data_IF_332241882560
#
_entry.id   IF_332241882560
#
_cell.length_a   1.000
_cell.length_b   1.000
_cell.length_c   1.000
_cell.angle_alpha   90.00
_cell.angle_beta   90.00
_cell.angle_gamma   90.00
#
_symmetry.space_group_name_H-M   'P 1'
#
loop_
_entity.id
_entity.type
_entity.pdbx_description
1 polymer ?
#
# COMPACT_ATOMS: atom_id res chain seq x y z
N UNK A 1 -53.95 -57.32 36.33
CA UNK A 1 -53.41 -55.76 36.97
C UNK A 1 -53.14 -55.33 35.24
N UNK A 2 -53.73 -53.93 35.22
CA UNK A 2 -53.41 -53.43 33.93
C UNK A 2 -52.39 -52.81 34.15
N UNK A 3 -52.00 -52.89 32.46
CA UNK A 3 -50.40 -52.29 32.20
C UNK A 3 -50.51 -50.43 32.68
N UNK A 4 -49.80 -49.84 32.62
CA UNK A 4 -49.51 -48.47 31.55
C UNK A 4 -48.37 -48.87 30.61
N UNK A 5 -48.46 -48.93 29.74
CA UNK A 5 -47.48 -48.65 28.07
C UNK A 5 -46.24 -48.37 28.28
N UNK A 6 -45.13 -48.58 27.48
CA UNK A 6 -43.62 -47.86 27.96
C UNK A 6 -43.47 -46.38 26.87
N UNK A 7 -44.42 -46.00 26.16
CA UNK A 7 -44.40 -45.00 25.28
C UNK A 7 -44.23 -43.58 26.26
N UNK A 8 -44.57 -43.28 27.50
CA UNK A 8 -44.70 -42.36 28.22
C UNK A 8 -43.24 -41.40 28.83
N UNK A 9 -41.89 -42.93 28.94
CA UNK A 9 -40.87 -42.40 29.29
C UNK A 9 -40.02 -41.94 28.13
N UNK A 10 -40.24 -42.10 27.47
CA UNK A 10 -39.24 -41.61 26.01
C UNK A 10 -39.16 -40.33 25.55
N UNK A 11 -40.47 -39.56 25.57
CA UNK A 11 -40.66 -38.19 25.32
C UNK A 11 -40.37 -37.05 26.42
N UNK A 12 -40.02 -37.31 27.77
CA UNK A 12 -39.85 -36.13 28.92
C UNK A 12 -38.17 -36.04 28.79
N UNK A 13 -37.18 -37.10 27.98
CA UNK A 13 -35.78 -37.36 28.08
C UNK A 13 -35.55 -36.31 26.57
N UNK A 14 -36.18 -36.18 26.01
CA UNK A 14 -35.90 -36.12 24.67
C UNK A 14 -35.68 -34.29 24.21
N UNK A 15 -37.02 -33.42 25.88
CA UNK A 15 -37.42 -32.24 25.69
C UNK A 15 -36.43 -31.41 26.37
N UNK A 16 -35.87 -32.35 27.43
CA UNK A 16 -34.63 -31.75 28.15
C UNK A 16 -33.01 -31.47 27.45
N UNK A 17 -32.68 -31.98 26.44
CA UNK A 17 -31.65 -32.26 25.89
C UNK A 17 -31.55 -31.14 24.55
N UNK A 18 -33.02 -30.63 24.13
CA UNK A 18 -32.99 -30.02 23.59
C UNK A 18 -33.15 -28.60 23.41
N UNK A 19 -33.07 -28.37 24.59
CA UNK A 19 -32.85 -26.71 25.47
C UNK A 19 -31.58 -26.45 25.83
N UNK A 20 -30.63 -27.40 25.77
CA UNK A 20 -29.05 -27.07 26.22
C UNK A 20 -27.98 -26.72 25.08
N UNK A 21 -28.94 -26.82 23.40
CA UNK A 21 -28.39 -26.32 21.98
C UNK A 21 -28.91 -24.41 22.08
N UNK A 22 -29.51 -23.62 22.25
CA UNK A 22 -29.86 -22.50 21.73
C UNK A 22 -29.49 -21.99 23.04
N UNK A 23 -28.10 -21.66 23.16
CA UNK A 23 -27.31 -20.51 23.60
C UNK A 23 -26.32 -19.69 22.80
N UNK A 24 -26.79 -19.86 21.82
CA UNK A 24 -26.11 -19.19 21.17
C UNK A 24 -25.55 -17.17 21.30
N UNK A 25 -25.10 -16.92 21.82
CA UNK A 25 -24.19 -15.87 22.29
C UNK A 25 -23.70 -15.23 20.47
N UNK A 26 -24.38 -14.44 20.11
CA UNK A 26 -24.12 -14.13 18.77
C UNK A 26 -23.21 -13.11 19.58
N UNK A 27 -21.80 -13.06 19.55
CA UNK A 27 -20.74 -12.63 19.65
C UNK A 27 -20.64 -11.55 18.31
N UNK A 28 -20.05 -10.15 18.56
CA UNK A 28 -20.18 -9.94 17.23
C UNK A 28 -19.01 -10.23 16.77
N UNK A 29 -19.42 -10.18 15.57
CA UNK A 29 -18.77 -10.50 13.55
C UNK A 29 -17.77 -9.82 12.92
N UNK A 30 -16.95 -8.95 14.28
CA UNK A 30 -16.20 -7.89 13.93
C UNK A 30 -14.83 -9.11 14.50
N UNK A 31 -14.18 -9.74 13.67
CA UNK A 31 -13.05 -10.66 13.21
C UNK A 31 -12.47 -10.27 11.80
N UNK A 32 -11.35 -8.71 11.20
CA UNK A 32 -10.72 -9.19 10.43
C UNK A 32 -10.02 -10.14 10.18
N UNK A 33 -10.34 -10.64 9.09
CA UNK A 33 -9.74 -12.55 8.45
C UNK A 33 -8.45 -12.08 8.45
N UNK A 34 -7.53 -11.77 9.31
CA UNK A 34 -5.61 -11.85 9.60
C UNK A 34 -5.38 -13.18 8.66
N UNK A 35 -4.52 -13.24 7.40
CA UNK A 35 -4.34 -14.21 6.58
C UNK A 35 -3.48 -15.16 7.55
N UNK A 36 -4.01 -16.15 7.92
CA UNK A 36 -3.44 -17.82 8.56
C UNK A 36 -2.81 -18.56 8.12
N UNK A 37 -2.41 -18.13 6.72
CA UNK A 37 -1.22 -18.98 5.88
C UNK A 37 -0.06 -19.44 6.74
N UNK A 38 -0.04 -20.57 6.84
CA UNK A 38 1.23 -21.25 7.58
C UNK A 38 2.24 -21.65 6.81
N UNK A 39 2.10 -21.72 5.54
CA UNK A 39 3.17 -21.87 4.57
C UNK A 39 2.74 -21.10 3.17
N UNK A 40 3.75 -21.05 2.85
CA UNK A 40 4.32 -20.81 0.66
C UNK A 40 2.88 -21.31 -0.07
N UNK A 41 2.28 -20.79 -0.59
CA UNK A 41 1.64 -21.25 -1.50
C UNK A 41 2.30 -21.17 -2.96
N UNK A 42 2.38 -21.88 -3.69
CA UNK A 42 2.73 -22.09 -5.29
C UNK A 42 1.70 -21.65 -5.87
N UNK A 43 2.06 -20.91 -7.04
CA UNK A 43 1.02 -20.19 -7.84
C UNK A 43 1.63 -20.33 -9.32
N UNK A 44 0.39 -20.66 -10.61
CA UNK A 44 1.01 -21.17 -11.96
C UNK A 44 0.16 -19.85 -12.95
N UNK A 45 0.97 -18.96 -13.36
CA UNK A 45 0.41 -17.58 -14.19
C UNK A 45 0.19 -18.52 -16.01
N UNK A 46 -1.31 -18.68 -16.57
CA UNK A 46 -0.99 -19.05 -17.71
C UNK A 46 -1.48 -17.76 -17.95
N UNK A 47 -0.74 -17.38 -19.31
CA UNK A 47 -1.06 -16.57 -20.55
C UNK A 47 -1.91 -17.25 -21.36
N UNK A 48 -2.92 -16.37 -22.06
CA UNK A 48 -3.58 -17.38 -23.15
C UNK A 48 -3.25 -16.18 -24.46
N UNK A 49 -3.04 -16.13 -25.09
CA UNK A 49 -3.21 -14.97 -26.80
C UNK A 49 -3.59 -14.85 -27.09
N UNK A 50 -4.95 -14.27 -27.31
CA UNK A 50 -6.05 -14.72 -28.15
C UNK A 50 -5.98 -13.65 -29.54
N UNK A 51 -4.69 -13.24 -29.55
CA UNK A 51 -4.78 -12.73 -31.18
C UNK A 51 -4.99 -13.72 -32.76
N UNK A 52 -5.78 -14.16 -33.30
CA UNK A 52 -6.49 -15.01 -34.04
C UNK A 52 -6.81 -14.01 -35.10
N UNK A 53 -6.61 -14.35 -36.39
CA UNK A 53 -7.21 -13.40 -37.93
C UNK A 53 -8.49 -13.67 -37.49
N UNK A 54 -9.45 -14.76 -36.94
CA UNK A 54 -10.41 -14.27 -36.94
C UNK A 54 -11.07 -13.30 -36.41
N UNK A 55 -10.18 -13.36 -34.68
CA UNK A 55 -11.03 -12.42 -33.75
C UNK A 55 -10.21 -10.75 -34.12
N UNK A 56 -9.32 -10.82 -35.16
CA UNK A 56 -8.28 -9.39 -35.51
C UNK A 56 -7.83 -9.63 -36.73
N UNK A 57 -8.91 -9.57 -37.90
CA UNK A 57 -8.43 -10.08 -39.46
C UNK A 57 -7.62 -8.45 -39.54
N UNK A 58 -7.73 -7.81 -39.50
CA UNK A 58 -7.13 -6.41 -40.26
C UNK A 58 -5.92 -6.33 -39.86
N UNK A 59 -5.07 -6.45 -41.12
CA UNK A 59 -3.59 -6.58 -41.20
C UNK A 59 -3.07 -7.63 -40.48
N UNK A 60 -3.71 -9.14 -40.18
CA UNK A 60 -3.12 -10.04 -39.51
C UNK A 60 -1.91 -10.57 -40.12
N UNK A 61 -0.64 -10.23 -39.22
CA UNK A 61 0.45 -10.64 -39.79
C UNK A 61 0.69 -12.02 -40.62
N UNK A 62 1.11 -12.52 -41.50
CA UNK A 62 0.48 -13.97 -41.98
C UNK A 62 2.33 -14.07 -42.78
N UNK A 63 2.77 -13.23 -43.20
CA UNK A 63 4.35 -13.59 -43.78
C UNK A 63 5.40 -12.99 -43.07
N UNK A 64 6.18 -13.04 -41.98
CA UNK A 64 7.72 -12.62 -41.81
C UNK A 64 8.17 -11.98 -40.94
N UNK A 65 8.01 -12.10 -39.73
CA UNK A 65 7.53 -13.43 -39.35
C UNK A 65 5.71 -13.33 -39.20
N UNK A 66 4.96 -14.09 -39.10
CA UNK A 66 4.14 -14.63 -38.49
C UNK A 66 3.21 -14.28 -37.30
N UNK A 67 2.11 -13.99 -37.31
CA UNK A 67 1.81 -13.60 -35.99
C UNK A 67 2.45 -14.34 -34.69
N UNK A 68 3.18 -13.88 -33.91
CA UNK A 68 3.95 -14.66 -32.88
C UNK A 68 3.69 -13.78 -31.63
N UNK A 69 3.81 -14.55 -30.20
CA UNK A 69 3.90 -13.70 -29.18
C UNK A 69 5.48 -13.88 -28.81
N UNK A 70 6.37 -13.06 -28.01
CA UNK A 70 7.19 -13.09 -27.60
C UNK A 70 7.27 -13.87 -26.35
N UNK A 71 8.89 -14.07 -26.62
CA UNK A 71 9.13 -15.19 -25.55
C UNK A 71 9.47 -14.95 -23.92
N UNK A 72 9.36 -13.22 -24.22
CA UNK A 72 9.40 -12.02 -23.42
C UNK A 72 8.44 -11.36 -23.14
N UNK A 73 7.92 -11.55 -21.90
CA UNK A 73 6.81 -10.00 -21.66
C UNK A 73 7.63 -9.18 -20.14
N UNK A 74 7.76 -8.50 -20.64
CA UNK A 74 8.27 -7.56 -18.99
C UNK A 74 7.30 -6.06 -19.03
N UNK A 75 6.44 -5.70 -17.53
CA UNK A 75 5.69 -4.85 -17.45
C UNK A 75 5.92 -4.31 -16.63
N UNK A 76 6.40 -3.30 -16.71
CA UNK A 76 6.49 -1.89 -15.46
C UNK A 76 5.38 -1.91 -14.58
N UNK A 77 5.76 -1.96 -13.04
CA UNK A 77 4.41 -1.58 -12.56
C UNK A 77 4.38 -0.42 -11.62
N UNK A 78 3.33 -0.12 -11.06
CA UNK A 78 2.62 1.22 -10.39
C UNK A 78 2.21 0.62 -9.36
N UNK A 79 2.43 2.25 -8.47
CA UNK A 79 1.76 1.65 -7.12
C UNK A 79 0.41 1.91 -7.36
N UNK A 80 -0.86 1.13 -6.83
CA UNK A 80 -2.31 1.03 -6.72
C UNK A 80 -2.31 0.90 -5.20
N UNK A 81 -3.75 1.82 -4.42
CA UNK A 81 -4.64 1.71 -3.37
C UNK A 81 -5.09 0.67 -3.99
N UNK A 82 -6.07 -0.07 -2.23
CA UNK A 82 -6.37 -0.77 -2.20
C UNK A 82 -8.43 -0.35 -1.94
N UNK A 83 -8.15 1.27 -1.54
CA UNK A 83 -9.41 1.34 -1.22
C UNK A 83 -10.21 1.31 0.44
N UNK A 84 -9.16 0.80 1.11
CA UNK A 84 -9.72 -0.31 2.16
C UNK A 84 -8.66 1.06 3.51
N UNK A 85 -7.82 1.24 3.57
CA UNK A 85 -7.58 2.04 4.69
C UNK A 85 -6.68 3.64 3.80
N UNK A 86 -7.02 4.69 4.58
CA UNK A 86 -6.84 5.77 4.27
C UNK A 86 -5.67 6.32 4.97
N UNK A 87 -4.59 5.72 5.68
CA UNK A 87 -3.50 6.19 5.81
C UNK A 87 -2.37 6.78 4.68
N UNK A 88 -1.78 7.97 5.17
CA UNK A 88 -1.36 8.54 4.31
C UNK A 88 -0.17 8.10 3.89
N UNK A 89 0.98 7.75 4.88
CA UNK A 89 2.15 7.70 4.70
C UNK A 89 2.42 5.85 4.81
N UNK A 90 3.44 5.25 4.93
CA UNK A 90 3.52 4.31 4.91
C UNK A 90 3.46 3.39 6.02
N UNK A 91 4.33 3.99 7.06
CA UNK A 91 3.72 3.95 8.70
C UNK A 91 2.71 4.76 9.37
N UNK A 92 1.63 4.75 8.67
CA UNK A 92 0.28 5.35 9.27
C UNK A 92 -0.28 4.36 10.05
N UNK A 93 -0.91 4.69 11.12
CA UNK A 93 -1.78 3.45 11.76
C UNK A 93 -2.54 3.46 10.92
N UNK A 94 -3.45 2.55 11.10
CA UNK A 94 -4.61 1.74 10.64
C UNK A 94 -5.81 2.71 10.50
N UNK A 95 -6.21 3.12 9.32
CA UNK A 95 -7.49 3.83 9.37
C UNK A 95 -8.58 4.09 8.39
N UNK A 96 -9.15 2.62 8.61
CA UNK A 96 -10.29 1.96 7.81
C UNK A 96 -11.21 2.89 6.93
N UNK A 97 -11.01 2.78 5.59
CA UNK A 97 -11.79 3.97 4.53
C UNK A 97 -13.38 3.47 4.34
N UNK A 98 -14.15 4.37 4.46
CA UNK A 98 -15.53 4.73 5.00
C UNK A 98 -16.25 5.19 4.21
N UNK A 99 -16.87 4.82 3.61
CA UNK A 99 -17.30 4.07 2.05
C UNK A 99 -16.43 3.75 1.96
N UNK A 100 -16.07 2.18 2.08
CA UNK A 100 -14.79 1.56 1.06
C UNK A 100 -14.76 1.99 -0.49
N UNK A 101 -14.17 2.55 -0.77
CA UNK A 101 -13.08 2.82 -2.14
C UNK A 101 -13.07 1.93 -3.36
N UNK A 102 -13.01 2.13 -4.41
CA UNK A 102 -12.23 1.29 -5.82
C UNK A 102 -10.90 1.41 -5.85
N UNK A 103 -10.56 0.19 -6.26
CA UNK A 103 -9.08 0.03 -6.57
C UNK A 103 -8.43 0.97 -7.30
N UNK A 104 -7.52 2.27 -6.95
CA UNK A 104 -6.93 3.34 -7.76
C UNK A 104 -5.66 3.28 -8.07
N UNK A 105 -4.66 3.73 -8.94
CA UNK A 105 -3.52 4.04 -9.32
C UNK A 105 -2.95 5.24 -8.41
N UNK A 106 -2.19 4.71 -7.81
CA UNK A 106 -1.27 5.76 -7.38
C UNK A 106 -0.27 6.68 -7.83
N UNK A 107 -0.25 8.06 -8.31
CA UNK A 107 0.53 8.76 -9.07
C UNK A 107 1.59 9.70 -8.72
N UNK A 108 2.18 10.02 -9.26
CA UNK A 108 3.18 11.14 -8.52
C UNK A 108 2.27 13.00 -7.64
N UNK A 109 0.88 12.34 -8.02
CA UNK A 109 0.23 13.97 -8.12
C UNK A 109 -0.98 13.65 -7.83
N UNK A 110 -1.39 12.63 -7.58
CA UNK A 110 -2.31 11.83 -6.99
C UNK A 110 -2.36 10.39 -5.99
N UNK A 111 -2.57 10.35 -5.03
CA UNK A 111 -3.62 11.71 -4.23
C UNK A 111 -2.37 12.71 -3.98
N UNK A 112 -2.82 13.93 -3.40
CA UNK A 112 -2.20 15.27 -3.84
C UNK A 112 -1.79 15.92 -2.34
N UNK A 113 -1.59 15.19 -1.34
CA UNK A 113 -1.62 15.61 0.41
C UNK A 113 0.11 15.64 0.21
N UNK A 114 0.43 16.59 1.05
CA UNK A 114 2.19 16.61 1.19
C UNK A 114 2.82 15.42 1.92
N UNK A 115 1.75 14.51 3.05
CA UNK A 115 1.93 13.51 3.60
C UNK A 115 1.79 12.64 2.88
N UNK A 116 1.49 12.14 1.54
CA UNK A 116 1.57 11.04 1.09
C UNK A 116 3.10 10.74 0.71
N UNK A 117 3.21 9.44 1.14
CA UNK A 117 4.63 8.88 0.38
C UNK A 117 5.01 9.07 -1.18
N UNK A 118 3.98 8.81 -2.37
CA UNK A 118 4.04 8.89 -3.19
C UNK A 118 4.00 9.94 -4.29
N UNK A 119 3.79 11.47 -2.87
CA UNK A 119 3.80 12.70 -3.48
C UNK A 119 5.26 13.40 -3.96
N UNK A 120 5.17 13.45 -5.23
CA UNK A 120 6.26 13.88 -5.99
C UNK A 120 5.46 14.96 -6.84
N UNK A 121 5.32 16.70 -6.85
CA UNK A 121 5.04 17.65 -7.37
C UNK A 121 5.58 17.67 -8.35
N UNK A 122 7.17 17.60 -8.45
CA UNK A 122 7.88 17.87 -9.17
C UNK A 122 8.37 17.05 -10.46
N UNK A 123 7.73 15.76 -10.35
CA UNK A 123 7.43 14.47 -11.39
C UNK A 123 6.63 14.52 -12.13
N UNK A 124 6.93 14.65 -13.26
CA UNK A 124 5.60 14.31 -14.29
C UNK A 124 4.54 13.21 -14.37
N UNK A 125 5.56 12.10 -13.41
CA UNK A 125 4.80 10.33 -13.38
C UNK A 125 6.05 9.52 -12.61
N UNK A 126 6.04 9.02 -11.22
CA UNK A 126 6.32 8.46 -10.72
C UNK A 126 7.49 7.37 -11.52
N UNK A 127 8.67 6.96 -11.14
CA UNK A 127 9.26 5.47 -11.90
C UNK A 127 8.40 4.50 -11.54
N UNK A 128 8.43 3.10 -12.31
CA UNK A 128 8.40 1.89 -12.10
C UNK A 128 8.97 1.24 -10.49
N UNK A 129 7.94 1.23 -9.87
CA UNK A 129 8.52 0.76 -8.37
C UNK A 129 8.87 -1.12 -8.31
N UNK A 130 8.29 -1.36 -9.39
CA UNK A 130 9.15 -2.85 -9.69
C UNK A 130 9.23 -2.98 -11.05
N UNK A 131 9.36 -4.37 -11.85
CA UNK A 131 9.23 -4.77 -13.11
C UNK A 131 8.72 -6.13 -12.85
N UNK A 132 7.95 -6.61 -13.64
CA UNK A 132 7.53 -8.56 -13.83
C UNK A 132 8.44 -8.93 -15.26
N UNK A 133 8.73 -9.89 -14.94
CA UNK A 133 9.08 -9.96 -16.46
C UNK A 133 8.81 -11.44 -16.27
N UNK A 134 7.96 -12.21 -17.48
CA UNK A 134 7.43 -13.42 -17.55
C UNK A 134 8.77 -13.92 -18.90
N UNK A 135 9.30 -15.14 -18.50
CA UNK A 135 9.71 -15.90 -20.12
C UNK A 135 9.37 -17.24 -20.06
N UNK A 136 8.62 -17.47 -21.14
CA UNK A 136 8.79 -18.44 -21.90
C UNK A 136 9.75 -19.25 -22.19
N UNK A 137 9.68 -20.61 -20.87
CA UNK A 137 10.60 -21.68 -20.92
C UNK A 137 10.05 -22.71 -21.90
N UNK A 138 11.43 -23.22 -22.58
CA UNK A 138 11.54 -24.09 -23.70
C UNK A 138 11.40 -25.40 -23.11
N UNK A 139 10.33 -26.18 -23.06
CA UNK A 139 10.71 -27.47 -22.39
C UNK A 139 11.32 -28.75 -23.36
N UNK A 140 12.04 -28.58 -23.80
CA UNK A 140 13.23 -29.60 -24.31
C UNK A 140 13.16 -31.04 -23.74
N UNK A 141 12.72 -32.25 -24.31
CA UNK A 141 12.71 -33.54 -23.58
C UNK A 141 14.55 -34.13 -23.46
N UNK A 142 15.43 -33.49 -24.35
CA UNK A 142 16.87 -34.43 -24.38
C UNK A 142 17.84 -32.78 -24.98
N UNK A 143 17.82 -32.15 -23.86
CA UNK A 143 18.54 -30.80 -23.47
C UNK A 143 19.32 -30.76 -22.21
N UNK A 144 20.45 -30.91 -21.74
CA UNK A 144 21.21 -30.62 -20.69
C UNK A 144 20.14 -29.39 -20.11
N UNK A 145 19.46 -29.28 -18.98
CA UNK A 145 19.42 -28.59 -18.27
C UNK A 145 20.13 -27.43 -18.62
N UNK A 146 19.90 -26.01 -18.81
CA UNK A 146 20.96 -24.99 -18.56
C UNK A 146 20.52 -25.11 -17.28
N UNK A 147 21.81 -25.00 -16.02
CA UNK A 147 21.43 -24.55 -14.98
C UNK A 147 20.70 -23.19 -15.06
N UNK A 148 19.27 -23.34 -13.97
CA UNK A 148 18.55 -21.59 -14.33
C UNK A 148 19.88 -20.60 -14.64
N UNK A 149 19.61 -20.03 -15.31
CA UNK A 149 20.13 -18.71 -15.20
C UNK A 149 20.08 -18.30 -13.61
N UNK A 150 21.98 -18.09 -12.88
CA UNK A 150 21.70 -17.77 -11.90
C UNK A 150 21.70 -16.75 -11.17
N UNK A 151 20.05 -16.24 -11.67
CA UNK A 151 19.20 -15.33 -10.77
C UNK A 151 20.08 -15.58 -9.24
N UNK A 152 21.36 -14.26 -9.29
CA UNK A 152 22.11 -14.23 -7.88
C UNK A 152 20.87 -14.53 -6.68
N UNK A 153 20.80 -15.50 -6.54
CA UNK A 153 20.30 -16.12 -4.80
C UNK A 153 20.92 -15.14 -4.13
N UNK A 154 20.93 -13.71 -4.36
CA UNK A 154 20.97 -12.61 -2.99
C UNK A 154 19.32 -13.03 -2.78
N UNK A 155 18.97 -12.66 -1.65
CA UNK A 155 17.71 -12.02 -1.13
C UNK A 155 16.86 -11.72 -1.82
N UNK A 156 15.63 -11.61 -1.34
CA UNK A 156 14.46 -10.75 -2.10
C UNK A 156 14.63 -9.45 -2.01
N UNK A 157 16.12 -8.89 -1.39
CA UNK A 157 15.96 -7.53 -1.07
C UNK A 157 16.77 -6.23 -2.42
N UNK A 158 15.72 -5.78 -2.18
CA UNK A 158 15.92 -4.47 -3.40
C UNK A 158 17.40 -4.46 -3.78
N UNK A 159 18.16 -4.77 -4.83
CA UNK A 159 19.96 -4.33 -4.80
C UNK A 159 19.53 -2.72 -5.54
N UNK A 160 19.63 -1.82 -5.00
CA UNK A 160 19.51 -0.32 -5.28
C UNK A 160 20.87 0.14 -6.23
N UNK A 161 20.92 -1.10 -7.34
CA UNK A 161 22.50 -0.62 -8.16
C UNK A 161 21.53 -0.32 -9.14
N UNK A 162 20.65 0.01 -9.80
CA UNK A 162 20.07 0.86 -10.90
C UNK A 162 20.57 2.49 -10.82
N UNK A 163 21.65 3.11 -11.49
CA UNK A 163 21.39 4.71 -11.26
C UNK A 163 20.60 4.62 -12.22
N UNK A 164 19.00 5.14 -11.35
CA UNK A 164 17.85 5.93 -11.62
C UNK A 164 18.40 7.01 -10.80
N UNK A 165 18.57 8.66 -12.33
CA UNK A 165 18.75 9.56 -11.26
C UNK A 165 18.17 9.89 -10.29
N UNK A 166 19.55 9.87 -9.20
CA UNK A 166 18.98 10.30 -7.88
C UNK A 166 18.21 11.87 -7.74
N UNK A 167 16.57 11.47 -7.84
CA UNK A 167 16.20 12.93 -7.54
C UNK A 167 16.17 13.18 -6.14
N UNK A 168 17.01 14.44 -5.49
CA UNK A 168 16.94 14.56 -4.19
C UNK A 168 16.20 15.72 -3.98
N UNK A 169 14.88 15.21 -2.99
CA UNK A 169 14.04 16.06 -2.61
C UNK A 169 14.49 16.77 -1.55
N UNK A 170 14.59 18.00 -1.30
CA UNK A 170 14.94 18.98 -0.35
C UNK A 170 13.93 19.44 0.46
N UNK A 171 14.21 19.41 1.89
CA UNK A 171 12.99 20.09 2.66
C UNK A 171 12.63 21.25 1.92
N UNK A 172 11.48 21.64 2.12
CA UNK A 172 10.14 22.72 1.65
C UNK A 172 9.65 23.25 3.08
N UNK A 173 9.77 24.52 3.20
CA UNK A 173 8.93 24.63 4.68
C UNK A 173 8.10 26.09 4.16
N UNK A 174 7.19 26.33 5.02
CA UNK A 174 6.46 27.58 4.78
C UNK A 174 6.81 28.87 4.94
N UNK A 175 6.44 30.29 4.31
CA UNK A 175 6.85 31.14 5.16
C UNK A 175 6.71 31.32 6.97
N UNK A 176 7.27 31.75 7.61
CA UNK A 176 7.15 32.12 8.94
C UNK A 176 5.25 32.82 9.04
N UNK A 177 5.12 32.33 10.46
CA UNK A 177 3.80 32.74 11.20
C UNK A 177 4.19 34.35 11.50
N UNK A 178 3.18 34.91 11.09
CA UNK A 178 3.19 36.41 12.32
C UNK A 178 3.82 35.77 13.81
N UNK A 179 4.83 36.81 14.41
CA UNK A 179 5.09 37.06 15.78
C UNK A 179 4.40 36.74 16.75
N UNK A 180 4.00 36.31 17.49
CA UNK A 180 3.50 35.75 18.65
C UNK A 180 3.29 37.12 19.79
N UNK A 181 2.50 36.98 20.15
CA UNK A 181 2.38 37.92 21.61
C UNK A 181 3.99 38.31 22.40
N UNK A 182 4.50 39.81 22.68
CA UNK A 182 6.10 39.38 23.82
C UNK A 182 5.59 39.03 25.04
N UNK A 183 5.92 37.94 25.23
CA UNK A 183 6.15 37.15 26.37
C UNK A 183 6.78 37.97 27.83
N UNK A 184 6.47 38.60 28.71
CA UNK A 184 7.37 38.40 29.84
C UNK A 184 7.12 39.64 30.71
N UNK A 185 7.51 39.94 31.56
CA UNK A 185 6.89 41.40 32.44
C UNK A 185 7.45 42.31 31.86
N UNK A 186 6.02 43.17 32.09
CA UNK A 186 6.27 44.61 31.48
C UNK A 186 7.50 45.47 31.72
N UNK A 187 7.71 45.81 30.46
CA UNK A 187 9.20 47.02 29.94
C UNK A 187 10.94 46.38 30.63
N UNK A 188 10.38 44.92 30.50
CA UNK A 188 11.59 44.10 30.99
C UNK A 188 11.68 43.02 29.41
N UNK A 189 13.24 42.75 29.72
CA UNK A 189 12.81 41.79 28.55
C UNK A 189 12.02 40.84 27.91
N UNK A 190 11.57 40.48 27.42
CA UNK A 190 10.86 39.42 27.00
C UNK A 190 10.96 38.80 25.67
N UNK A 191 10.19 37.70 25.43
CA UNK A 191 10.06 37.02 24.20
C UNK A 191 9.34 36.62 23.08
N UNK A 192 9.20 36.65 21.83
CA UNK A 192 8.44 36.44 21.34
C UNK A 192 9.17 35.20 20.26
N UNK A 193 7.58 34.19 20.11
CA UNK A 193 7.84 33.11 18.97
C UNK A 193 6.97 33.22 17.74
N UNK A 194 7.93 32.18 16.81
CA UNK A 194 7.14 32.30 15.40
C UNK A 194 7.28 31.20 15.11
N UNK A 195 6.60 30.57 14.26
CA UNK A 195 6.63 28.84 13.76
C UNK A 195 6.02 29.08 12.28
N UNK A 196 7.31 27.95 11.72
CA UNK A 196 6.67 27.56 10.16
C UNK A 196 6.56 26.01 10.19
N UNK A 197 5.87 25.46 8.91
CA UNK A 197 5.36 23.96 9.12
C UNK A 197 6.18 23.24 7.52
N UNK A 198 6.55 22.15 7.70
CA UNK A 198 7.06 21.49 6.31
C UNK A 198 5.79 21.19 5.19
N UNK A 199 6.60 21.61 4.17
CA UNK A 199 5.66 21.63 3.06
C UNK A 199 5.65 20.46 2.28
N UNK A 200 7.59 20.04 2.30
CA UNK A 200 7.62 18.72 1.55
C UNK A 200 9.23 18.12 2.52
N UNK A 201 8.97 17.39 2.84
CA UNK A 201 9.63 16.20 3.66
C UNK A 201 10.97 15.78 2.86
N UNK A 202 12.24 15.79 3.22
CA UNK A 202 12.99 15.14 2.70
C UNK A 202 13.15 13.78 1.92
N UNK A 203 13.95 13.60 1.05
CA UNK A 203 13.95 12.11 0.68
C UNK A 203 15.07 12.09 -0.13
N UNK A 204 14.93 10.81 -0.65
CA UNK A 204 16.43 10.57 -1.48
C UNK A 204 17.87 11.63 -1.55
N UNK A 205 18.28 11.28 -0.18
CA UNK A 205 19.14 12.08 0.18
C UNK A 205 19.47 13.90 0.11
N UNK A 206 17.66 14.32 0.40
CA UNK A 206 18.01 15.30 -0.09
C UNK A 206 18.03 16.07 1.44
N UNK A 207 18.36 17.90 1.39
CA UNK A 207 18.57 18.45 2.74
C UNK A 207 17.69 18.87 3.93
N UNK A 208 17.98 18.10 4.68
CA UNK A 208 16.87 18.31 5.88
C UNK A 208 16.16 20.07 6.00
N UNK A 209 15.36 19.51 6.68
CA UNK A 209 14.63 20.89 6.84
C UNK A 209 15.33 21.36 8.00
N UNK A 210 14.96 22.48 7.46
CA UNK A 210 15.88 23.98 8.84
C UNK A 210 14.87 24.14 10.54
N UNK A 211 15.51 24.93 10.58
CA UNK A 211 14.54 24.86 12.32
C UNK A 211 12.85 25.48 12.23
N UNK A 212 12.08 25.04 12.39
CA UNK A 212 11.12 25.15 12.17
C UNK A 212 10.00 26.56 13.30
N UNK A 213 10.93 26.66 14.74
CA UNK A 213 10.50 27.56 15.59
C UNK A 213 11.53 28.36 15.71
N UNK A 214 11.43 29.70 15.67
CA UNK A 214 12.41 30.68 15.84
C UNK A 214 11.62 31.86 17.30
N UNK A 215 12.45 32.35 17.62
CA UNK A 215 12.24 33.39 19.19
C UNK A 215 12.90 33.98 18.95
N UNK A 216 12.65 35.75 19.57
CA UNK A 216 13.89 36.63 19.68
C UNK A 216 12.74 37.61 20.78
N UNK A 217 14.16 38.58 20.93
CA UNK A 217 14.12 39.63 22.17
C UNK A 217 12.61 40.50 21.76
N UNK A 218 11.81 40.98 22.63
CA UNK A 218 11.18 41.75 22.34
C UNK A 218 10.61 42.43 23.88
N UNK A 219 10.17 44.00 23.96
CA UNK A 219 10.13 44.64 25.17
C UNK A 219 8.26 44.62 25.34
N UNK A 220 7.66 44.55 25.88
CA UNK A 220 6.12 44.86 26.03
C UNK A 220 5.75 45.76 26.24
N UNK A 221 4.77 46.51 25.39
CA UNK A 221 4.79 47.74 25.44
C UNK A 221 3.32 48.13 25.71
N UNK A 222 2.21 47.08 25.98
CA UNK A 222 0.85 47.76 26.33
C UNK A 222 0.66 46.59 27.04
N UNK A 223 1.17 46.43 28.53
CA UNK A 223 0.81 45.83 29.42
C UNK A 223 -0.84 46.42 30.53
N UNK A 224 -1.75 45.47 30.37
CA UNK A 224 -2.86 45.89 31.43
C UNK A 224 -2.32 45.07 32.78
#
# INVERSE_FOLDING_TARGET
MENPSPAAALGRALWALLLATLGATGLPRGGESVCSARAPAKYSITFTGKWSQTAFPKQYPMFRPPAQWSSLLALDLYPYDAGTDSGFTFSSPNFATIPQDTVTEITSSSPSHPANSFYYPRLKALPPIARVTLVRLRQSPRAFVPSAPVLPSRDNEIIDSASVPETPLDCEVSLWSSWGLCGGPCGRLGAKSRTRYVRVQPANNGSPCPELEEEAECVPDNCV
#
